data_IF_888356768706
#
_entry.id   IF_888356768706
#
_cell.length_a   1.000
_cell.length_b   1.000
_cell.length_c   1.000
_cell.angle_alpha   90.00
_cell.angle_beta   90.00
_cell.angle_gamma   90.00
#
_symmetry.space_group_name_H-M   'P 1'
#
loop_
_entity.id
_entity.type
_entity.pdbx_description
1 polymer ?
#
# COMPACT_ATOMS: atom_id res chain seq x y z
N UNK A 1 39.77 -17.55 47.46
CA UNK A 1 38.89 -16.47 47.25
C UNK A 1 38.85 -15.78 46.03
N UNK A 2 39.09 -16.50 44.73
CA UNK A 2 39.57 -15.74 43.47
C UNK A 2 38.51 -14.84 42.70
N UNK A 3 38.60 -13.64 42.44
CA UNK A 3 38.13 -12.74 41.86
C UNK A 3 38.25 -13.06 40.30
N UNK A 4 36.90 -13.13 39.87
CA UNK A 4 36.56 -13.74 38.21
C UNK A 4 36.32 -12.30 37.37
N UNK A 5 37.49 -11.43 37.12
CA UNK A 5 37.70 -10.35 36.74
C UNK A 5 36.56 -10.46 34.83
N UNK A 6 35.53 -10.51 34.45
CA UNK A 6 34.75 -10.37 33.10
C UNK A 6 35.29 -9.39 32.44
N UNK A 7 36.31 -9.67 31.41
CA UNK A 7 36.46 -8.67 30.48
C UNK A 7 35.44 -8.46 29.49
N UNK A 8 34.63 -7.04 29.56
CA UNK A 8 33.23 -6.77 28.76
C UNK A 8 34.21 -6.69 26.71
N UNK A 9 34.09 -7.69 26.44
CA UNK A 9 34.67 -6.81 24.74
C UNK A 9 33.53 -5.87 24.24
N UNK A 10 34.22 -4.58 24.14
CA UNK A 10 33.55 -3.56 23.55
C UNK A 10 33.96 -3.78 21.87
N UNK A 11 33.00 -4.27 21.15
CA UNK A 11 32.75 -4.23 19.63
C UNK A 11 32.96 -2.78 19.04
N UNK A 12 33.92 -2.28 19.16
CA UNK A 12 34.22 -0.98 18.26
C UNK A 12 34.45 -1.17 16.69
N UNK A 13 33.33 -0.32 16.61
CA UNK A 13 33.60 0.12 15.15
C UNK A 13 31.92 0.22 14.50
N UNK A 14 30.83 0.74 14.85
CA UNK A 14 29.41 1.21 14.54
C UNK A 14 29.69 2.78 14.86
N UNK A 15 30.03 3.40 13.57
CA UNK A 15 29.33 5.25 13.96
C UNK A 15 27.97 5.08 14.30
N UNK A 16 27.69 5.42 15.23
CA UNK A 16 25.81 5.69 15.62
C UNK A 16 25.98 6.79 15.60
N UNK A 17 26.35 8.05 14.88
CA UNK A 17 26.87 9.11 14.88
C UNK A 17 25.04 10.14 14.16
N UNK A 18 24.66 8.77 13.32
CA UNK A 18 23.78 9.30 12.24
C UNK A 18 22.89 10.48 13.76
N UNK A 19 22.68 11.39 13.19
CA UNK A 19 21.21 12.19 14.29
C UNK A 19 20.03 11.65 13.86
N UNK A 20 19.55 11.29 15.36
CA UNK A 20 18.32 10.70 15.50
C UNK A 20 17.44 11.71 15.08
N UNK A 21 16.29 12.61 14.28
CA UNK A 21 15.55 13.41 14.22
C UNK A 21 15.65 14.43 13.95
N UNK A 22 15.77 14.71 12.90
CA UNK A 22 15.56 16.33 12.63
C UNK A 22 13.87 16.35 12.84
N UNK A 23 13.18 17.46 13.25
CA UNK A 23 11.85 17.23 13.26
C UNK A 23 10.65 17.00 11.80
N UNK A 24 9.90 16.83 12.13
CA UNK A 24 8.91 16.77 10.86
C UNK A 24 8.55 17.77 9.97
N UNK A 25 9.10 19.02 10.72
CA UNK A 25 9.10 20.34 10.23
C UNK A 25 9.89 20.98 9.58
N UNK A 26 10.96 20.01 9.46
CA UNK A 26 12.10 20.50 8.44
C UNK A 26 11.67 20.45 6.90
N UNK A 27 12.40 22.06 6.68
CA UNK A 27 11.51 22.95 5.65
C UNK A 27 12.36 22.40 4.26
N UNK A 28 11.75 21.43 3.13
CA UNK A 28 12.06 21.22 2.40
C UNK A 28 12.53 22.01 1.48
N UNK A 29 13.83 21.64 0.12
CA UNK A 29 14.01 23.01 -0.93
C UNK A 29 12.69 22.23 -1.74
N UNK A 30 12.83 23.32 -2.50
CA UNK A 30 11.56 23.78 -3.69
C UNK A 30 11.63 22.38 -4.68
N UNK A 31 12.84 22.20 -4.94
CA UNK A 31 12.98 20.77 -5.93
C UNK A 31 12.52 18.93 -5.03
N UNK A 32 12.92 19.37 -3.31
CA UNK A 32 12.22 18.17 -2.65
C UNK A 32 10.84 18.42 -2.67
N UNK A 33 10.75 19.56 -2.08
CA UNK A 33 9.32 19.73 -2.12
C UNK A 33 8.15 19.52 -3.54
N UNK A 34 8.73 19.56 -4.36
CA UNK A 34 8.23 19.85 -5.59
C UNK A 34 7.80 17.96 -6.04
N UNK A 35 9.11 17.44 -5.31
CA UNK A 35 9.29 16.05 -6.02
C UNK A 35 7.77 15.17 -4.92
N UNK A 36 7.90 15.47 -3.39
CA UNK A 36 7.51 15.35 -2.61
C UNK A 36 5.87 15.63 -2.84
N UNK A 37 5.32 16.38 -3.80
CA UNK A 37 3.88 16.73 -3.88
C UNK A 37 3.57 16.30 -5.30
N UNK A 38 4.46 15.60 -6.35
CA UNK A 38 4.11 14.91 -7.58
C UNK A 38 3.74 13.22 -6.48
N UNK A 39 4.75 12.86 -6.12
CA UNK A 39 4.29 11.38 -5.67
C UNK A 39 3.44 11.35 -4.39
N UNK A 40 3.12 12.14 -3.88
CA UNK A 40 1.84 12.12 -2.80
C UNK A 40 0.38 12.42 -4.19
N UNK A 41 0.60 12.73 -5.44
CA UNK A 41 -0.66 13.11 -6.20
C UNK A 41 -0.49 11.37 -6.74
N UNK A 42 0.10 10.59 -6.85
CA UNK A 42 0.28 9.04 -7.24
C UNK A 42 -1.07 8.18 -6.61
N UNK A 43 -1.66 7.23 -7.50
CA UNK A 43 -2.29 6.47 -6.33
C UNK A 43 -1.97 6.09 -5.29
N UNK A 44 -2.50 5.91 -4.24
CA UNK A 44 -2.22 5.05 -3.04
C UNK A 44 -1.19 3.99 -2.60
N UNK A 45 -1.55 3.14 -3.98
CA UNK A 45 -0.78 1.85 -4.03
C UNK A 45 0.71 2.73 -4.09
N UNK A 46 1.36 3.56 -5.71
CA UNK A 46 2.32 3.92 -6.04
C UNK A 46 2.90 4.79 -4.75
N UNK A 47 2.36 5.73 -3.85
CA UNK A 47 2.69 6.54 -2.73
C UNK A 47 3.56 5.22 -1.78
N UNK A 48 2.46 4.30 -1.34
CA UNK A 48 3.17 3.17 -0.56
C UNK A 48 4.78 2.37 -1.23
N UNK A 49 4.43 2.33 -2.57
CA UNK A 49 5.94 1.36 -2.92
C UNK A 49 6.62 1.96 -2.84
N UNK A 50 6.87 3.62 -3.01
CA UNK A 50 7.64 4.86 -2.93
C UNK A 50 7.88 4.26 -1.61
N UNK A 51 7.25 4.91 -0.30
CA UNK A 51 7.50 5.05 1.12
C UNK A 51 8.28 3.28 1.21
N UNK A 52 7.38 2.22 0.96
CA UNK A 52 8.61 0.51 0.66
C UNK A 52 9.63 1.08 0.41
N UNK A 53 10.25 1.28 -0.88
CA UNK A 53 11.58 1.29 -1.16
C UNK A 53 12.51 2.18 -0.96
N UNK A 54 11.87 2.63 0.28
CA UNK A 54 12.88 4.15 0.87
C UNK A 54 13.24 3.88 2.37
N UNK A 55 12.39 3.01 3.00
CA UNK A 55 12.36 2.70 4.10
C UNK A 55 12.46 0.75 4.46
N UNK A 56 12.58 0.42 3.39
CA UNK A 56 12.45 -1.27 3.24
C UNK A 56 13.37 -1.75 4.44
N UNK A 57 14.23 -1.45 4.96
CA UNK A 57 15.05 -2.07 5.75
C UNK A 57 14.67 -1.92 7.13
N UNK A 58 13.95 -0.81 7.54
CA UNK A 58 13.49 -0.37 8.81
C UNK A 58 12.23 -0.75 8.82
N UNK A 59 11.61 -1.12 7.90
CA UNK A 59 9.90 -1.16 7.90
C UNK A 59 9.14 -2.49 7.21
N UNK A 60 10.19 -3.60 6.38
CA UNK A 60 9.68 -4.85 5.99
C UNK A 60 8.59 -5.64 6.71
N UNK A 61 8.76 -5.66 8.24
CA UNK A 61 8.44 -6.20 8.87
C UNK A 61 6.61 -5.65 8.93
N UNK A 62 6.38 -4.44 8.66
CA UNK A 62 4.76 -3.63 8.93
C UNK A 62 4.39 -3.47 7.39
N UNK A 63 5.18 -4.13 6.63
CA UNK A 63 4.47 -3.97 5.35
C UNK A 63 3.15 -4.88 4.67
N UNK A 64 3.07 -5.64 5.75
CA UNK A 64 1.74 -6.95 5.39
C UNK A 64 0.43 -6.11 6.34
N UNK A 65 0.69 -5.20 7.14
CA UNK A 65 -0.37 -3.85 8.29
C UNK A 65 -0.61 -2.85 7.11
N UNK A 66 0.54 -2.13 6.66
CA UNK A 66 0.86 -1.41 5.41
C UNK A 66 -0.48 -2.09 4.20
N UNK A 67 -0.27 -2.92 3.67
CA UNK A 67 -0.91 -3.55 2.56
C UNK A 67 -2.35 -3.92 2.91
N UNK A 68 -2.84 -4.64 3.95
CA UNK A 68 -4.21 -5.14 4.17
C UNK A 68 -5.16 -4.73 4.95
N UNK A 69 -4.29 -3.55 5.78
CA UNK A 69 -4.94 -2.65 6.74
C UNK A 69 -5.01 -1.40 6.38
N UNK A 70 -3.79 -0.55 6.40
CA UNK A 70 -3.80 0.90 6.30
C UNK A 70 -4.31 1.29 5.19
N UNK A 71 -3.80 0.58 3.60
CA UNK A 71 -4.09 0.41 2.50
C UNK A 71 -5.52 0.65 2.31
N UNK A 72 -6.04 -0.69 2.81
CA UNK A 72 -7.64 -0.48 2.53
C UNK A 72 -8.91 0.04 3.36
N UNK A 73 -8.13 0.26 4.45
CA UNK A 73 -9.14 1.99 4.99
C UNK A 73 -9.26 3.01 4.37
N UNK A 74 -7.69 3.25 4.02
CA UNK A 74 -7.42 4.70 3.10
C UNK A 74 -8.69 4.64 1.86
N UNK A 75 -8.37 3.57 1.08
CA UNK A 75 -9.28 3.42 -0.05
C UNK A 75 -10.48 3.38 0.31
N UNK A 76 -11.44 2.38 1.24
CA UNK A 76 -12.66 3.02 1.33
C UNK A 76 -13.20 3.85 2.34
N UNK A 77 -12.08 4.81 2.88
CA UNK A 77 -12.23 6.08 3.34
C UNK A 77 -12.87 7.55 1.82
N UNK A 78 -11.85 6.97 0.76
CA UNK A 78 -11.75 7.56 -0.67
C UNK A 78 -13.22 7.51 -1.38
N UNK A 79 -13.05 6.06 -1.09
CA UNK A 79 -14.56 5.45 -1.86
C UNK A 79 -15.41 6.05 -1.02
N UNK A 80 -15.61 6.04 0.03
CA UNK A 80 -17.14 6.41 0.74
C UNK A 80 -17.00 7.96 0.28
N UNK A 81 -16.07 8.80 0.55
CA UNK A 81 -16.76 10.42 0.07
C UNK A 81 -16.98 10.31 -1.59
N UNK A 82 -16.25 8.89 -2.43
CA UNK A 82 -16.36 9.28 -4.23
C UNK A 82 -17.98 8.67 -4.28
N UNK A 83 -18.82 8.01 -3.33
CA UNK A 83 -20.02 7.40 -3.03
C UNK A 83 -19.59 6.17 -3.92
N UNK A 84 -18.95 5.33 -3.99
CA UNK A 84 -18.44 4.08 -4.67
C UNK A 84 -18.65 3.51 -3.47
N UNK A 85 -19.47 2.26 -3.81
CA UNK A 85 -19.66 1.20 -2.85
C UNK A 85 -18.69 -0.51 -3.61
N UNK A 86 -18.53 -0.36 -4.17
CA UNK A 86 -18.02 -1.87 -4.91
C UNK A 86 -16.44 -0.98 -5.39
N UNK A 87 -15.56 -2.29 -4.98
CA UNK A 87 -14.05 -1.72 -5.08
C UNK A 87 -13.60 -2.02 -6.02
N UNK A 88 -14.65 -2.79 -7.13
CA UNK A 88 -14.52 -3.29 -8.72
C UNK A 88 -14.49 -1.79 -9.68
N UNK A 89 -15.55 -0.72 -9.00
CA UNK A 89 -15.43 0.20 -9.57
C UNK A 89 -14.92 1.55 -9.02
N UNK A 90 -13.95 1.35 -8.11
CA UNK A 90 -12.95 2.42 -7.76
C UNK A 90 -11.62 2.30 -8.85
N UNK A 91 -11.75 3.57 -8.90
CA UNK A 91 -10.39 4.23 -9.36
C UNK A 91 -9.82 5.03 -7.91
N UNK A 92 -8.13 4.40 -7.96
CA UNK A 92 -7.68 4.82 -6.98
C UNK A 92 -7.44 6.18 -6.90
N UNK A 93 -7.30 6.97 -5.49
CA UNK A 93 -7.33 8.26 -5.26
C UNK A 93 -6.37 8.08 -4.80
N UNK A 94 -5.62 9.40 -4.39
CA UNK A 94 -4.33 9.41 -3.87
C UNK A 94 -4.46 10.77 -2.92
N UNK A 95 -5.53 11.23 -2.22
CA UNK A 95 -5.49 12.32 -0.94
C UNK A 95 -6.86 12.17 -0.64
N UNK A 96 -6.51 12.62 0.72
CA UNK A 96 -8.07 13.00 1.40
C UNK A 96 -8.45 14.40 2.01
N UNK A 97 -9.63 14.77 1.57
CA UNK A 97 -9.28 16.61 2.87
C UNK A 97 -9.79 15.69 4.59
N UNK A 98 -9.48 16.86 5.44
CA UNK A 98 -9.41 16.03 7.03
C UNK A 98 -10.71 15.83 7.32
N UNK A 99 -11.36 16.37 6.66
CA UNK A 99 -13.51 15.26 7.24
C UNK A 99 -12.63 13.98 6.89
N UNK A 100 -12.73 13.77 5.70
CA UNK A 100 -12.38 12.12 5.70
C UNK A 100 -11.12 11.37 5.80
N UNK A 101 -9.88 12.31 6.20
CA UNK A 101 -8.89 11.70 6.65
C UNK A 101 -9.02 11.85 8.40
N UNK A 102 -9.59 12.21 8.69
CA UNK A 102 -10.67 12.25 10.05
C UNK A 102 -11.44 10.81 10.36
N UNK A 103 -12.17 10.40 9.41
CA UNK A 103 -12.60 9.11 9.12
C UNK A 103 -11.78 7.80 9.18
N UNK A 104 -10.81 7.91 7.78
CA UNK A 104 -9.91 7.08 8.05
C UNK A 104 -9.21 6.41 8.98
N UNK A 105 -8.56 8.08 9.78
CA UNK A 105 -8.00 7.44 11.15
C UNK A 105 -9.02 7.40 12.12
N UNK A 106 -9.94 7.10 12.07
CA UNK A 106 -11.40 6.63 13.26
C UNK A 106 -11.84 5.41 12.94
N UNK A 107 -11.72 4.88 11.65
CA UNK A 107 -12.00 3.47 10.86
C UNK A 107 -10.36 2.28 11.16
N UNK A 108 -8.96 3.07 11.22
CA UNK A 108 -8.28 2.16 11.73
C UNK A 108 -8.11 1.76 13.13
N UNK A 109 -8.19 3.19 13.76
CA UNK A 109 -8.28 2.78 15.55
C UNK A 109 -9.41 1.68 15.76
N UNK A 110 -10.71 2.13 14.79
CA UNK A 110 -11.89 0.66 15.30
C UNK A 110 -11.15 -0.81 14.62
N UNK A 111 -10.62 -0.84 13.91
CA UNK A 111 -10.05 -2.32 13.03
C UNK A 111 -9.18 -2.49 14.27
N UNK A 112 -7.88 -1.86 14.54
CA UNK A 112 -7.30 -2.62 15.26
C UNK A 112 -7.39 -3.28 17.08
N UNK A 113 -8.70 -2.17 17.02
CA UNK A 113 -9.69 -2.52 18.60
C UNK A 113 -10.70 -3.46 18.68
N UNK A 114 -10.72 -3.95 17.41
CA UNK A 114 -11.86 -5.03 17.03
C UNK A 114 -10.81 -6.75 17.56
N UNK A 115 -11.26 -7.02 18.79
CA UNK A 115 -10.60 -8.51 18.98
C UNK A 115 -10.43 -9.60 18.30
N UNK A 116 -11.22 -9.46 17.49
CA UNK A 116 -11.11 -10.33 15.80
C UNK A 116 -9.97 -10.16 15.20
N UNK A 117 -9.27 -8.56 15.51
CA UNK A 117 -7.83 -8.58 14.75
C UNK A 117 -6.47 -8.08 15.43
N UNK A 118 -7.03 -8.63 16.84
CA UNK A 118 -5.85 -8.74 17.70
C UNK A 118 -4.51 -9.15 17.16
N UNK A 119 -4.14 -10.29 16.45
CA UNK A 119 -3.00 -10.34 15.22
C UNK A 119 -2.60 -9.10 15.10
N UNK A 120 -3.23 -8.69 14.18
CA UNK A 120 -2.97 -7.28 13.64
C UNK A 120 -2.52 -6.23 14.84
N UNK A 121 -2.98 -5.98 15.66
CA UNK A 121 -2.31 -5.56 17.07
C UNK A 121 -1.79 -5.84 17.60
N UNK A 122 -1.20 -7.29 17.90
CA UNK A 122 0.02 -7.56 18.55
C UNK A 122 0.94 -7.94 17.62
N UNK A 123 0.89 -7.98 16.29
CA UNK A 123 1.61 -8.40 15.39
C UNK A 123 2.69 -7.40 14.59
N UNK A 124 2.20 -6.19 15.16
CA UNK A 124 2.68 -4.60 14.30
C UNK A 124 2.55 -3.45 15.31
N UNK A 125 3.02 -3.59 16.03
CA UNK A 125 3.59 -2.87 16.75
C UNK A 125 3.59 -1.09 16.27
N UNK A 126 4.56 -0.39 15.57
CA UNK A 126 5.12 0.49 15.27
C UNK A 126 3.89 0.92 14.23
N UNK A 127 3.03 0.00 14.11
CA UNK A 127 1.90 0.37 12.34
C UNK A 127 0.41 0.70 13.51
N UNK A 128 0.18 1.02 14.97
CA UNK A 128 -0.59 1.18 15.79
C UNK A 128 -1.22 2.69 15.69
N UNK A 129 -2.65 2.39 14.91
CA UNK A 129 -2.35 4.16 15.26
C UNK A 129 -3.14 4.85 16.68
N UNK A 130 -2.73 5.86 17.08
CA UNK A 130 -3.35 6.28 18.33
C UNK A 130 -4.62 7.08 18.40
N UNK A 131 -5.43 6.57 19.03
CA UNK A 131 -7.06 7.21 19.21
C UNK A 131 -7.15 8.66 19.48
N UNK A 132 -7.93 9.72 19.15
CA UNK A 132 -7.41 10.38 19.08
C UNK A 132 -9.28 11.77 19.09
N UNK A 133 -9.68 12.55 19.49
CA UNK A 133 -10.55 13.30 19.83
C UNK A 133 -11.07 13.96 18.24
N UNK A 134 -12.07 14.33 17.46
CA UNK A 134 -12.24 14.96 15.73
C UNK A 134 -10.84 16.51 16.10
N UNK A 135 -10.89 17.05 17.42
CA UNK A 135 -10.25 18.64 17.64
C UNK A 135 -8.88 18.31 17.35
N UNK A 136 -8.30 17.27 17.85
CA UNK A 136 -7.20 16.56 18.26
C UNK A 136 -6.40 16.04 16.96
N UNK A 137 -7.05 15.07 16.44
CA UNK A 137 -6.87 15.07 15.13
C UNK A 137 -6.84 15.75 13.81
N UNK A 138 -7.49 16.71 13.50
CA UNK A 138 -8.08 17.75 13.10
C UNK A 138 -6.71 18.99 13.49
N UNK A 139 -6.15 19.10 14.62
CA UNK A 139 -5.57 19.79 14.82
C UNK A 139 -3.25 19.43 14.49
N UNK A 140 -3.79 17.92 14.32
CA UNK A 140 -2.54 16.91 14.16
C UNK A 140 -2.28 17.29 13.10
N UNK A 141 -3.43 16.50 12.34
CA UNK A 141 -3.28 17.28 10.79
C UNK A 141 -2.57 18.38 10.22
N UNK A 142 -3.00 19.22 10.45
CA UNK A 142 -2.86 20.67 10.52
C UNK A 142 -0.61 20.64 10.37
N UNK A 143 -1.11 20.44 11.97
CA UNK A 143 0.62 20.65 12.26
C UNK A 143 1.63 19.95 12.26
N UNK A 144 1.03 18.01 11.62
CA UNK A 144 2.18 17.57 11.17
C UNK A 144 2.00 16.19 10.41
N UNK A 145 1.08 16.61 9.63
CA UNK A 145 0.76 15.40 8.66
C UNK A 145 0.50 15.79 7.75
N UNK A 146 0.27 16.89 7.36
CA UNK A 146 0.29 17.52 6.07
C UNK A 146 1.55 18.61 5.73
N UNK A 147 1.99 18.23 5.23
CA UNK A 147 3.41 18.46 5.37
C UNK A 147 3.62 19.30 4.12
N UNK A 148 2.73 19.73 3.01
CA UNK A 148 2.99 20.80 2.00
C UNK A 148 1.95 21.57 2.28
N UNK A 149 1.22 21.58 3.00
CA UNK A 149 0.52 22.59 3.53
C UNK A 149 -0.71 22.74 2.51
N UNK A 150 -1.47 21.82 2.00
CA UNK A 150 -2.49 21.79 0.90
C UNK A 150 -3.87 21.66 1.30
N UNK A 151 -3.83 21.09 2.77
CA UNK A 151 -5.37 20.78 3.46
C UNK A 151 -5.84 19.36 3.07
N UNK A 152 -5.03 18.63 2.48
CA UNK A 152 -5.36 17.23 2.10
C UNK A 152 -4.07 16.51 2.99
N UNK A 153 -4.67 14.71 2.37
CA UNK A 153 -3.81 14.21 3.58
C UNK A 153 -3.42 12.92 2.87
N UNK A 154 -2.40 12.86 1.72
CA UNK A 154 -2.19 11.42 1.04
C UNK A 154 -1.92 10.50 1.64
N UNK A 155 -1.85 9.41 1.37
CA UNK A 155 -1.22 8.08 2.26
C UNK A 155 0.11 7.91 2.53
N UNK A 156 1.17 8.96 1.63
CA UNK A 156 2.51 9.23 2.25
C UNK A 156 2.46 10.00 3.44
N UNK A 157 1.86 10.94 3.45
CA UNK A 157 2.23 11.64 4.68
C UNK A 157 1.73 11.13 5.87
N UNK A 158 0.83 10.31 5.44
CA UNK A 158 -0.14 9.09 6.64
C UNK A 158 1.35 8.22 7.36
N UNK A 159 1.86 7.58 5.59
CA UNK A 159 3.28 6.46 5.97
C UNK A 159 3.94 7.01 7.22
N UNK A 160 4.45 8.30 6.74
CA UNK A 160 5.46 9.25 7.09
C UNK A 160 5.53 9.56 8.20
N UNK A 161 4.00 10.38 9.02
CA UNK A 161 3.99 10.38 9.85
C UNK A 161 4.06 9.20 11.17
N UNK A 162 3.01 8.06 10.32
CA UNK A 162 3.07 7.01 11.63
C UNK A 162 4.13 6.31 11.67
N UNK A 163 5.61 6.31 10.69
CA UNK A 163 6.66 5.69 10.83
C UNK A 163 7.67 6.78 11.30
N UNK A 164 7.18 7.77 12.04
CA UNK A 164 8.32 8.85 12.09
C UNK A 164 9.63 8.95 13.58
N UNK A 165 9.54 7.91 13.92
CA UNK A 165 10.70 7.20 14.62
C UNK A 165 11.69 6.84 13.50
N UNK A 166 11.50 6.46 12.14
CA UNK A 166 12.30 6.13 10.98
C UNK A 166 12.15 6.63 9.84
N UNK A 167 11.55 7.32 9.45
CA UNK A 167 10.88 8.14 8.48
C UNK A 167 10.73 9.37 9.18
N UNK A 168 10.92 10.70 7.90
CA UNK A 168 10.51 11.80 7.75
C UNK A 168 10.31 12.67 6.26
N UNK A 169 10.16 13.46 5.78
CA UNK A 169 9.84 14.01 4.58
C UNK A 169 10.87 14.52 3.92
N UNK A 170 12.34 14.90 4.57
CA UNK A 170 13.40 15.49 4.17
C UNK A 170 14.17 14.21 3.42
N UNK A 171 14.42 13.52 4.30
CA UNK A 171 15.33 11.48 4.36
C UNK A 171 14.23 11.45 3.55
N UNK A 172 12.69 11.19 3.42
CA UNK A 172 12.00 10.33 1.95
C UNK A 172 12.33 11.35 1.06
N UNK A 173 12.68 11.88 0.79
CA UNK A 173 13.02 13.07 -0.73
C UNK A 173 14.62 12.31 -0.94
N UNK A 174 15.42 12.56 0.10
CA UNK A 174 16.41 12.09 -0.41
C UNK A 174 17.24 10.78 -0.44
N UNK A 175 16.43 9.95 -0.17
CA UNK A 175 16.03 8.28 -0.34
C UNK A 175 15.39 8.24 -1.87
N UNK A 176 14.52 8.65 -2.10
CA UNK A 176 13.55 8.42 -3.39
C UNK A 176 13.98 9.14 -4.71
N UNK A 177 14.37 10.55 -4.67
CA UNK A 177 14.35 11.74 -5.70
C UNK A 177 15.13 10.87 -6.50
N UNK A 178 16.41 9.46 -6.44
CA UNK A 178 17.35 9.48 -7.22
C UNK A 178 16.69 8.21 -7.85
N UNK A 179 15.71 7.48 -7.42
CA UNK A 179 15.35 6.00 -7.63
C UNK A 179 14.25 5.85 -8.31
N UNK A 180 14.72 5.84 -10.15
CA UNK A 180 13.58 5.68 -11.12
C UNK A 180 12.99 4.78 -10.86
N UNK A 181 11.71 3.95 -11.39
CA UNK A 181 11.26 2.88 -11.51
C UNK A 181 11.58 1.59 -12.29
N UNK A 182 12.21 1.03 -12.58
CA UNK A 182 13.06 -0.10 -13.62
C UNK A 182 11.95 -0.47 -14.83
N UNK A 183 12.66 -0.52 -15.59
CA UNK A 183 11.15 -1.00 -16.81
C UNK A 183 10.40 -2.36 -16.98
N UNK A 184 11.17 -3.25 -16.36
CA UNK A 184 10.41 -4.34 -16.17
C UNK A 184 9.44 -4.28 -14.89
N UNK A 185 9.95 -3.57 -13.50
CA UNK A 185 8.65 -3.46 -12.30
C UNK A 185 7.83 -2.51 -13.21
N UNK A 186 8.03 -1.54 -13.69
CA UNK A 186 6.83 -0.89 -14.62
C UNK A 186 6.31 -1.82 -15.39
N UNK A 187 6.27 -2.55 -16.12
CA UNK A 187 5.96 -3.61 -16.65
C UNK A 187 5.05 -4.51 -16.09
N UNK A 188 5.62 -5.00 -14.75
CA UNK A 188 4.71 -5.63 -14.14
C UNK A 188 3.69 -5.25 -13.38
N UNK A 189 3.74 -3.57 -13.04
CA UNK A 189 2.53 -2.83 -12.69
C UNK A 189 1.64 -2.81 -13.68
N UNK A 190 2.31 -2.22 -14.59
CA UNK A 190 1.18 -1.88 -15.60
C UNK A 190 0.32 -3.23 -15.80
N UNK A 191 1.06 -4.97 -16.09
CA UNK A 191 0.43 -5.77 -16.09
C UNK A 191 -1.10 -6.02 -14.67
N UNK A 192 -0.63 -5.47 -13.32
CA UNK A 192 -1.47 -5.73 -12.60
C UNK A 192 -2.71 -4.88 -12.79
N UNK A 193 -2.59 -3.72 -13.21
CA UNK A 193 -3.38 -2.94 -13.89
C UNK A 193 -4.52 -3.12 -14.72
N UNK A 194 -4.02 -3.98 -15.68
CA UNK A 194 -5.03 -4.86 -16.39
C UNK A 194 -5.38 -5.55 -15.87
N UNK A 195 -5.25 -6.41 -15.11
CA UNK A 195 -5.59 -7.69 -14.41
C UNK A 195 -7.14 -6.53 -13.53
N UNK A 196 -6.66 -5.81 -13.09
CA UNK A 196 -7.93 -4.77 -12.12
C UNK A 196 -9.07 -4.34 -13.46
N UNK A 197 -8.40 -3.97 -14.68
CA UNK A 197 -9.33 -3.86 -15.80
C UNK A 197 -10.06 -4.71 -16.04
N UNK A 198 -9.96 -5.99 -16.04
CA UNK A 198 -10.45 -6.76 -16.57
C UNK A 198 -11.21 -7.36 -15.09
N UNK A 199 -10.40 -7.49 -14.01
CA UNK A 199 -11.85 -8.02 -12.93
C UNK A 199 -13.33 -6.73 -12.79
N UNK A 200 -12.87 -5.42 -13.66
CA UNK A 200 -14.04 -4.43 -13.39
C UNK A 200 -14.94 -5.38 -14.82
N UNK A 201 -14.38 -5.37 -15.36
CA UNK A 201 -15.53 -6.01 -16.88
C UNK A 201 -15.72 -7.27 -15.67
N UNK A 202 -15.23 -8.51 -15.71
CA UNK A 202 -16.29 -9.72 -15.15
C UNK A 202 -17.36 -8.93 -14.26
N UNK A 203 -16.62 -8.48 -12.86
CA UNK A 203 -17.61 -8.22 -11.70
C UNK A 203 -19.06 -7.16 -12.26
N UNK A 204 -18.45 -6.29 -13.25
CA UNK A 204 -19.94 -5.31 -14.01
C UNK A 204 -21.10 -6.27 -14.65
N UNK A 205 -20.44 -7.69 -15.32
CA UNK A 205 -21.36 -8.63 -16.07
C UNK A 205 -21.91 -9.61 -14.87
N UNK A 206 -21.24 -9.41 -13.89
CA UNK A 206 -22.02 -10.83 -13.04
C UNK A 206 -22.89 -9.78 -12.60
N UNK A 207 -22.56 -8.48 -12.17
CA UNK A 207 -23.87 -7.58 -11.75
C UNK A 207 -25.01 -7.67 -11.85
N UNK A 208 -24.36 -7.38 -13.06
CA UNK A 208 -25.72 -7.30 -14.41
C UNK A 208 -26.36 -8.71 -14.47
N UNK A 209 -25.89 -9.54 -14.76
CA UNK A 209 -26.60 -10.88 -14.91
C UNK A 209 -27.07 -11.26 -13.46
N UNK A 210 -26.77 -10.90 -11.98
CA UNK A 210 -27.48 -11.23 -10.63
C UNK A 210 -28.77 -10.12 -10.67
N UNK A 211 -28.47 -9.28 -11.35
CA UNK A 211 -29.74 -8.15 -11.25
C UNK A 211 -30.71 -8.83 -12.15
N UNK A 212 -30.60 -9.14 -13.92
CA UNK A 212 -31.25 -9.71 -13.99
C UNK A 212 -32.02 -11.15 -14.02
N UNK A 213 -31.07 -11.80 -13.43
CA UNK A 213 -31.79 -13.05 -12.57
C UNK A 213 -33.08 -13.12 -11.49
N UNK A 214 -33.16 -11.78 -11.39
CA UNK A 214 -34.36 -11.36 -10.00
C UNK A 214 -35.85 -11.65 -11.00
N UNK A 215 -35.61 -10.68 -12.37
CA UNK A 215 -36.39 -10.67 -13.41
C UNK A 215 -37.43 -11.77 -14.06
N UNK A 216 -38.68 -11.84 -13.09
CA UNK A 216 -39.83 -13.23 -13.93
C UNK A 216 -39.82 -13.33 -14.95
N UNK A 217 -39.97 -15.09 -15.51
CA UNK A 217 -39.78 -15.69 -16.48
C UNK A 217 -38.78 -15.88 -17.55
N UNK A 218 -38.90 -16.28 -18.11
CA UNK A 218 -37.31 -17.02 -19.44
C UNK A 218 -36.34 -16.15 -19.65
N UNK A 219 -36.79 -14.73 -19.49
CA UNK A 219 -35.38 -13.90 -19.03
C UNK A 219 -34.76 -14.04 -18.02
N UNK A 220 -35.04 -14.43 -16.96
CA UNK A 220 -34.17 -14.03 -15.58
C UNK A 220 -33.98 -15.63 -15.29
N UNK A 221 -34.65 -16.46 -16.02
CA UNK A 221 -34.12 -18.03 -16.46
C UNK A 221 -32.87 -18.09 -16.76
N UNK A 222 -32.76 -17.56 -18.08
CA UNK A 222 -31.62 -16.86 -18.92
C UNK A 222 -30.65 -16.49 -18.46
N UNK A 223 -30.83 -15.56 -17.57
CA UNK A 223 -29.68 -14.18 -16.81
C UNK A 223 -29.09 -15.68 -15.71
N UNK A 224 -29.66 -16.33 -15.11
CA UNK A 224 -29.50 -17.18 -13.89
C UNK A 224 -28.65 -18.72 -14.81
N UNK A 225 -28.97 -18.61 -15.84
CA UNK A 225 -28.07 -20.15 -16.53
C UNK A 225 -26.48 -19.39 -17.02
N UNK A 226 -26.95 -18.12 -17.46
CA UNK A 226 -25.64 -17.83 -17.56
C UNK A 226 -24.24 -17.36 -16.79
N UNK A 227 -25.35 -16.59 -15.34
CA UNK A 227 -24.52 -16.57 -14.11
C UNK A 227 -24.04 -17.78 -13.83
N UNK A 228 -24.81 -18.56 -13.99
CA UNK A 228 -24.48 -20.19 -13.76
C UNK A 228 -22.97 -20.65 -14.53
N UNK A 229 -22.95 -19.81 -15.41
CA UNK A 229 -22.11 -20.19 -16.42
C UNK A 229 -20.91 -19.04 -16.60
N UNK A 230 -20.51 -18.28 -15.77
CA UNK A 230 -19.83 -16.75 -15.98
C UNK A 230 -18.58 -17.18 -15.67
N UNK A 231 -17.90 -17.93 -15.44
CA UNK A 231 -16.59 -18.39 -14.76
C UNK A 231 -16.01 -19.25 -16.19
N UNK A 232 -17.00 -19.67 -16.86
CA UNK A 232 -16.80 -20.72 -18.04
C UNK A 232 -16.50 -19.36 -19.26
N UNK A 233 -17.34 -18.31 -19.36
CA UNK A 233 -17.11 -16.97 -20.08
C UNK A 233 -16.14 -16.27 -21.14
N UNK A 234 -15.99 -15.84 -21.83
CA UNK A 234 -15.03 -15.31 -22.62
C UNK A 234 -14.14 -13.95 -21.37
N UNK A 235 -14.95 -13.14 -20.78
CA UNK A 235 -14.37 -11.93 -19.92
C UNK A 235 -13.95 -12.85 -18.66
N UNK A 236 -14.08 -14.07 -17.98
CA UNK A 236 -13.39 -14.75 -16.94
C UNK A 236 -11.82 -15.43 -18.06
N UNK A 237 -11.88 -15.61 -19.06
CA UNK A 237 -10.94 -16.29 -19.86
C UNK A 237 -10.13 -15.20 -20.18
N UNK A 238 -10.63 -13.91 -20.55
CA UNK A 238 -9.95 -12.69 -20.63
C UNK A 238 -8.86 -12.13 -18.67
N UNK A 239 -9.41 -12.28 -17.88
CA UNK A 239 -9.01 -12.39 -16.48
C UNK A 239 -8.45 -13.64 -15.99
N UNK A 240 -8.12 -14.61 -16.51
CA UNK A 240 -7.21 -16.02 -16.43
C UNK A 240 -5.75 -15.29 -17.19
N UNK A 241 -6.09 -14.93 -18.30
CA UNK A 241 -4.72 -14.75 -19.48
C UNK A 241 -4.20 -13.51 -18.96
N UNK A 242 -4.65 -12.40 -18.49
CA UNK A 242 -4.29 -11.48 -17.47
C UNK A 242 -3.59 -11.72 -15.85
N UNK A 243 -4.05 -12.74 -15.51
CA UNK A 243 -3.59 -12.73 -14.49
C UNK A 243 -1.98 -13.61 -14.41
N UNK A 244 -2.13 -14.75 -15.94
CA UNK A 244 -0.84 -15.30 -15.78
C UNK A 244 0.20 -14.19 -16.58
N UNK A 245 -0.25 -13.51 -17.82
CA UNK A 245 0.65 -12.26 -17.87
C UNK A 245 0.98 -11.77 -16.64
N UNK A 246 0.56 -10.91 -16.16
CA UNK A 246 1.25 -10.69 -14.83
C UNK A 246 2.06 -11.12 -14.38
N UNK A 247 1.69 -12.27 -13.69
CA UNK A 247 2.82 -13.40 -13.04
C UNK A 247 4.16 -13.38 -14.00
N UNK A 248 3.65 -13.74 -15.25
CA UNK A 248 4.51 -14.02 -15.81
C UNK A 248 6.03 -12.61 -15.86
N UNK A 249 5.23 -11.32 -15.36
CA UNK A 249 6.25 -10.31 -15.79
C UNK A 249 6.63 -9.87 -14.32
N UNK A 250 5.62 -10.00 -13.22
CA UNK A 250 6.31 -9.75 -11.25
C UNK A 250 7.28 -11.11 -11.56
N UNK A 251 7.25 -12.06 -11.98
CA UNK A 251 8.29 -13.00 -11.90
C UNK A 251 9.61 -12.56 -12.49
N UNK A 252 9.85 -12.05 -13.41
CA UNK A 252 10.40 -11.00 -14.56
C UNK A 252 10.96 -10.51 -13.86
N UNK A 253 10.50 -9.52 -12.82
CA UNK A 253 11.16 -8.35 -12.17
C UNK A 253 11.89 -8.57 -10.90
N UNK A 254 11.40 -9.79 -10.20
CA UNK A 254 11.39 -10.57 -8.96
C UNK A 254 13.09 -11.55 -9.31
N UNK A 255 12.77 -11.72 -10.50
CA UNK A 255 14.28 -12.69 -10.84
C UNK A 255 15.11 -11.72 -11.18
N UNK A 256 14.66 -10.23 -11.51
CA UNK A 256 15.95 -9.49 -12.29
C UNK A 256 16.33 -8.82 -10.94
N UNK A 257 15.54 -8.20 -9.75
CA UNK A 257 15.81 -7.59 -9.24
C UNK A 257 15.79 -7.88 -7.56
N UNK A 258 15.20 -8.97 -7.25
CA UNK A 258 14.73 -9.60 -6.01
C UNK A 258 16.11 -10.63 -5.75
N UNK A 259 16.58 -10.55 -4.70
CA UNK A 259 17.72 -11.38 -3.96
C UNK A 259 18.91 -10.77 -4.29
N UNK A 260 19.28 -9.50 -5.08
CA UNK A 260 20.57 -9.50 -5.01
C UNK A 260 20.51 -7.86 -3.48
N UNK A 261 20.29 -8.63 -2.47
CA UNK A 261 20.11 -8.42 -0.89
C UNK A 261 21.62 -8.32 -0.58
N UNK A 262 22.35 -7.77 -0.87
CA UNK A 262 23.95 -7.32 -0.40
C UNK A 262 24.24 -6.42 -1.12
N UNK A 263 24.18 -5.82 -2.43
CA UNK A 263 25.03 -4.01 -2.38
C UNK A 263 24.01 -2.91 -2.59
N UNK A 264 23.96 -2.96 -1.24
CA UNK A 264 23.41 -1.31 -0.58
C UNK A 264 24.63 -0.77 -1.00
N UNK A 265 24.26 0.19 -2.15
CA UNK A 265 25.42 1.16 -2.65
C UNK A 265 25.32 2.08 -1.25
N UNK A 266 27.04 2.45 -0.84
CA UNK A 266 27.18 2.93 0.00
C UNK A 266 27.03 4.63 -0.32
N UNK A 267 25.63 4.53 -0.63
CA UNK A 267 25.47 5.99 -0.94
C UNK A 267 23.91 5.94 -0.52
N UNK A 268 23.50 5.30 -0.15
CA UNK A 268 22.05 4.95 0.43
C UNK A 268 20.94 5.05 -0.80
N UNK A 269 20.81 4.18 -2.03
CA UNK A 269 19.71 3.90 -2.80
C UNK A 269 18.99 3.69 -3.05
N UNK A 270 17.64 4.02 -2.93
CA UNK A 270 16.66 3.74 -2.40
C UNK A 270 16.31 1.83 -3.51
N UNK A 271 15.89 0.75 -2.49
CA UNK A 271 15.99 -0.64 -3.18
C UNK A 271 14.82 -0.64 -3.87
N UNK A 272 14.55 -1.55 -4.75
CA UNK A 272 13.50 -1.93 -5.44
C UNK A 272 12.69 -3.13 -4.15
N UNK A 273 13.04 -2.98 -3.56
CA UNK A 273 12.39 -4.44 -3.00
C UNK A 273 10.82 -4.20 -2.35
N UNK A 274 10.53 -3.19 -2.10
CA UNK A 274 9.28 -2.63 -1.74
C UNK A 274 8.14 -3.01 -2.91
N UNK A 275 8.87 -2.38 -3.89
CA UNK A 275 7.89 -2.92 -5.28
C UNK A 275 7.70 -4.46 -5.36
N UNK A 276 8.29 -4.84 -5.32
CA UNK A 276 8.55 -6.61 -5.35
C UNK A 276 7.95 -7.00 -4.86
N UNK A 277 7.66 -6.68 -3.10
CA UNK A 277 7.07 -7.23 -1.90
C UNK A 277 5.43 -7.01 -2.16
N UNK A 278 5.16 -5.31 -3.02
CA UNK A 278 3.97 -5.27 -3.15
C UNK A 278 3.09 -6.08 -4.12
N UNK A 279 3.89 -6.18 -5.30
CA UNK A 279 3.54 -6.25 -6.45
C UNK A 279 2.84 -8.09 -6.62
N UNK A 280 4.26 -8.88 -5.82
CA UNK A 280 4.00 -10.32 -5.23
C UNK A 280 2.62 -10.49 -4.34
N UNK A 281 2.58 -9.57 -3.57
CA UNK A 281 1.51 -9.65 -2.75
C UNK A 281 -0.02 -9.21 -2.85
N UNK A 282 -0.09 -8.09 -4.04
CA UNK A 282 -1.12 -8.28 -4.87
C UNK A 282 -1.29 -8.98 -5.90
N UNK A 283 -0.68 -9.63 -6.45
CA UNK A 283 -0.28 -10.98 -7.08
C UNK A 283 -1.32 -12.13 -6.41
N UNK A 284 -0.85 -12.36 -5.30
CA UNK A 284 -1.50 -13.39 -4.53
C UNK A 284 -2.78 -13.31 -4.00
N UNK A 285 -3.19 -11.84 -3.93
CA UNK A 285 -4.45 -11.39 -3.53
C UNK A 285 -5.87 -11.72 -4.78
N UNK A 286 -5.15 -11.65 -6.08
CA UNK A 286 -5.79 -11.51 -7.25
C UNK A 286 -5.67 -13.02 -7.94
N UNK A 287 -4.56 -13.54 -7.63
CA UNK A 287 -4.72 -15.32 -7.56
C UNK A 287 -6.04 -15.75 -6.71
N UNK A 288 -5.80 -15.82 -5.45
CA UNK A 288 -6.53 -16.07 -4.50
C UNK A 288 -8.38 -15.99 -4.89
N UNK A 289 -8.46 -14.63 -5.10
CA UNK A 289 -9.72 -14.46 -5.47
C UNK A 289 -10.21 -14.65 -6.75
N UNK A 290 -9.79 -14.74 -7.47
CA UNK A 290 -9.65 -14.70 -9.30
C UNK A 290 -8.98 -15.83 -9.89
N UNK A 291 -8.02 -16.14 -9.29
CA UNK A 291 -7.68 -17.48 -10.10
C UNK A 291 -8.28 -19.13 -10.06
N UNK A 292 -7.67 -19.89 -10.73
CA UNK A 292 -8.60 -21.51 -10.60
C UNK A 292 -9.15 -21.84 -8.83
N UNK A 293 -10.29 -21.29 -8.80
CA UNK A 293 -10.72 -22.35 -7.45
C UNK A 293 -11.08 -23.55 -7.64
N UNK A 294 -10.26 -24.07 -6.82
CA UNK A 294 -10.49 -26.20 -6.90
C UNK A 294 -11.83 -26.15 -5.84
N UNK A 295 -12.66 -27.36 -6.53
CA UNK A 295 -13.24 -27.54 -6.14
C UNK A 295 -13.29 -28.97 -5.43
#
# INVERSE_FOLDING_TARGET
MSEVEKKQQVLTGIDTSRKVGSSFTEKLSDEAMKFFCDVAKLPFSQQAVHFLNAYWFEIRNEAEFIYTVAWEKIKYADMHNKGIQLVYKYDEGNDLDFDIALYFYEILCKFVEDDKNKAYKDGYARSQPEMLTALKRKQELREKVDVNFDGRVSFLEYLLYQYRDVANPADFCHRSMNHDEHPEIRKARLALEEVNKRIRAYEEEKARLEADSQLPGVKGLGAKNMLAQIDSSPLKEELNKALITAEAAVRIASKKYGGQSGVGGADGGASSEGALWWMNRDLEEKKKRYGPSKK
#
